data_IF_717923319177
#
_entry.id   IF_717923319177
#
_cell.length_a   1.000
_cell.length_b   1.000
_cell.length_c   1.000
_cell.angle_alpha   90.00
_cell.angle_beta   90.00
_cell.angle_gamma   90.00
#
_symmetry.space_group_name_H-M   'P 1'
#
loop_
_entity.id
_entity.type
_entity.pdbx_description
1 polymer ?
#
# COMPACT_ATOMS: atom_id res chain seq x y z
N UNK A 1 -10.09 -35.65 -19.29
CA UNK A 1 -10.45 -34.10 -18.86
C UNK A 1 -9.20 -33.51 -17.64
N UNK A 2 -8.60 -34.65 -17.05
CA UNK A 2 -7.66 -33.85 -15.43
C UNK A 2 -6.40 -33.94 -16.46
N UNK A 3 -5.99 -33.97 -17.34
CA UNK A 3 -4.24 -34.43 -18.29
C UNK A 3 -4.39 -32.76 -18.42
N UNK A 4 -5.00 -31.94 -19.18
CA UNK A 4 -5.25 -30.98 -19.61
C UNK A 4 -5.30 -29.68 -19.07
N UNK A 5 -6.18 -29.78 -17.93
CA UNK A 5 -6.03 -28.71 -16.53
C UNK A 5 -4.67 -28.51 -16.50
N UNK A 6 -3.94 -29.85 -15.60
CA UNK A 6 -2.66 -30.05 -14.68
C UNK A 6 -1.49 -29.35 -16.11
N UNK A 7 -1.44 -29.79 -17.21
CA UNK A 7 -0.91 -29.20 -18.13
C UNK A 7 -0.73 -27.77 -18.20
N UNK A 8 -1.53 -26.88 -17.99
CA UNK A 8 -1.86 -25.35 -17.70
C UNK A 8 -1.09 -24.76 -16.79
N UNK A 9 -1.89 -25.93 -15.50
CA UNK A 9 -1.49 -24.98 -14.07
C UNK A 9 -0.04 -25.02 -13.70
N UNK A 10 0.48 -26.59 -14.18
CA UNK A 10 1.85 -26.54 -13.95
C UNK A 10 3.00 -25.72 -14.78
N UNK A 11 2.60 -25.68 -15.93
CA UNK A 11 3.20 -25.11 -17.20
C UNK A 11 2.81 -22.94 -16.96
N UNK A 12 2.16 -22.67 -15.68
CA UNK A 12 1.83 -21.43 -15.65
C UNK A 12 2.87 -21.56 -14.39
N UNK A 13 2.99 -22.21 -13.12
CA UNK A 13 3.94 -22.32 -12.07
C UNK A 13 5.19 -22.40 -12.98
N UNK A 14 5.57 -23.19 -13.47
CA UNK A 14 6.94 -23.39 -14.16
C UNK A 14 7.51 -22.22 -15.09
N UNK A 15 6.95 -21.79 -16.10
CA UNK A 15 6.77 -20.72 -16.55
C UNK A 15 7.17 -19.47 -15.60
N UNK A 16 6.55 -19.03 -15.09
CA UNK A 16 6.95 -18.17 -14.06
C UNK A 16 8.19 -18.33 -13.02
N UNK A 17 8.67 -19.57 -13.20
CA UNK A 17 9.84 -19.65 -12.86
C UNK A 17 10.83 -20.00 -14.14
N UNK A 18 10.70 -20.85 -14.98
CA UNK A 18 11.56 -21.04 -16.33
C UNK A 18 11.84 -20.67 -17.14
N UNK A 19 11.62 -18.75 -17.13
CA UNK A 19 12.00 -17.72 -18.04
C UNK A 19 13.45 -17.29 -17.76
N UNK A 20 14.47 -18.04 -17.67
CA UNK A 20 15.56 -18.21 -17.01
C UNK A 20 16.42 -16.44 -17.43
N UNK A 21 15.99 -16.19 -18.19
CA UNK A 21 15.76 -14.38 -18.17
C UNK A 21 15.40 -13.41 -17.02
N UNK A 22 14.13 -14.12 -16.43
CA UNK A 22 13.85 -12.50 -14.99
C UNK A 22 15.28 -13.08 -14.34
N UNK A 23 16.21 -12.13 -14.54
CA UNK A 23 17.27 -11.74 -13.52
C UNK A 23 16.29 -10.51 -12.77
N UNK A 24 15.39 -11.36 -11.54
CA UNK A 24 14.93 -10.52 -10.80
C UNK A 24 15.92 -9.37 -10.72
N UNK A 25 14.87 -8.19 -11.04
CA UNK A 25 15.03 -6.93 -11.08
C UNK A 25 16.00 -5.96 -10.33
N UNK A 26 17.46 -6.13 -10.57
CA UNK A 26 18.21 -5.93 -8.85
C UNK A 26 17.60 -4.70 -7.84
N UNK A 27 17.68 -3.68 -9.01
CA UNK A 27 17.07 -2.55 -8.07
C UNK A 27 15.92 -2.58 -7.17
N UNK A 28 14.80 -3.73 -7.60
CA UNK A 28 13.38 -3.63 -7.43
C UNK A 28 13.71 -4.97 -5.91
N UNK A 29 14.50 -5.85 -5.88
CA UNK A 29 15.42 -6.63 -4.65
C UNK A 29 15.84 -5.67 -4.08
N UNK A 30 16.56 -4.61 -4.20
CA UNK A 30 17.98 -3.46 -3.36
C UNK A 30 16.27 -2.57 -2.30
N UNK A 31 15.37 -2.70 -3.10
CA UNK A 31 14.23 -1.79 -2.55
C UNK A 31 13.39 -2.14 -1.68
N UNK A 32 13.09 -3.51 -2.30
CA UNK A 32 12.53 -4.09 -1.00
C UNK A 32 13.34 -4.40 0.18
N UNK A 33 14.57 -4.97 -0.08
CA UNK A 33 15.33 -4.88 1.16
C UNK A 33 15.59 -3.34 2.11
N UNK A 34 15.92 -2.51 1.23
CA UNK A 34 15.65 -1.40 2.22
C UNK A 34 14.40 -1.05 3.19
N UNK A 35 13.23 -1.40 2.20
CA UNK A 35 12.37 -1.33 3.36
C UNK A 35 11.83 -2.44 4.26
N UNK A 36 12.35 -3.52 4.29
CA UNK A 36 12.48 -4.85 5.21
C UNK A 36 13.40 -4.05 5.86
N UNK A 37 14.67 -3.45 5.62
CA UNK A 37 15.94 -3.36 6.40
C UNK A 37 15.08 -2.36 7.39
N UNK A 38 14.67 -1.16 6.96
CA UNK A 38 13.97 -0.37 7.95
C UNK A 38 13.01 -0.02 9.16
N UNK A 39 12.00 -1.53 8.70
CA UNK A 39 10.68 -2.16 9.32
C UNK A 39 11.64 -2.90 10.45
N UNK A 40 12.49 -3.77 10.10
CA UNK A 40 13.44 -4.90 10.72
C UNK A 40 13.99 -3.69 12.47
N UNK A 41 14.79 -2.95 12.00
CA UNK A 41 15.54 -1.62 12.52
C UNK A 41 14.37 -1.30 13.53
N UNK A 42 13.18 -0.78 12.69
CA UNK A 42 12.16 -0.18 13.89
C UNK A 42 11.34 -0.79 14.57
N UNK A 43 11.60 -2.24 14.49
CA UNK A 43 11.22 -3.32 15.74
C UNK A 43 11.92 -3.68 16.68
N UNK A 44 13.49 -3.96 16.22
CA UNK A 44 14.34 -4.40 17.82
C UNK A 44 15.28 -3.01 18.08
N UNK A 45 15.01 -1.99 18.01
CA UNK A 45 15.31 -0.80 18.55
C UNK A 45 14.48 -0.97 20.08
N UNK A 46 15.85 -0.80 21.12
CA UNK A 46 14.91 -0.72 22.16
C UNK A 46 13.74 0.61 22.39
N UNK A 47 12.88 0.62 23.28
CA UNK A 47 12.20 1.94 23.43
C UNK A 47 13.09 2.66 24.01
N UNK A 48 14.01 2.43 24.84
CA UNK A 48 14.34 3.63 25.66
C UNK A 48 15.14 4.46 24.89
N UNK A 49 16.05 4.42 23.58
CA UNK A 49 16.61 5.00 22.98
C UNK A 49 16.46 6.34 22.53
N UNK A 50 14.63 6.02 21.96
CA UNK A 50 13.71 6.91 21.97
C UNK A 50 13.34 7.82 22.50
N UNK A 51 13.35 7.50 23.95
CA UNK A 51 13.07 8.09 24.91
C UNK A 51 14.07 8.67 25.86
N UNK A 52 15.11 8.71 25.77
CA UNK A 52 16.26 9.14 26.64
C UNK A 52 16.46 10.90 26.61
N UNK A 53 16.31 11.22 27.60
CA UNK A 53 16.38 12.70 27.57
C UNK A 53 18.02 12.79 27.73
N UNK A 54 18.45 13.99 26.49
CA UNK A 54 19.54 14.70 26.31
C UNK A 54 19.41 15.77 26.65
N UNK A 55 20.41 16.79 26.42
CA UNK A 55 19.95 18.78 26.59
C UNK A 55 19.49 18.65 24.55
N UNK A 56 18.13 19.64 25.18
CA UNK A 56 17.23 20.33 24.04
C UNK A 56 17.57 20.81 23.18
N UNK A 57 17.29 20.69 21.71
CA UNK A 57 17.60 21.06 20.52
C UNK A 57 19.07 21.13 20.34
N UNK A 58 19.94 20.05 20.90
CA UNK A 58 21.55 20.17 20.41
C UNK A 58 21.37 19.67 18.39
N UNK A 59 21.98 20.08 17.95
CA UNK A 59 22.29 20.51 16.66
C UNK A 59 22.86 18.82 16.47
N UNK A 60 23.05 18.48 14.89
CA UNK A 60 23.06 17.34 14.70
C UNK A 60 25.02 17.35 14.98
N UNK A 61 25.45 16.16 14.99
CA UNK A 61 26.58 15.60 15.81
C UNK A 61 26.96 13.86 15.85
N UNK A 62 28.46 14.05 16.02
CA UNK A 62 28.58 12.72 15.63
C UNK A 62 27.83 11.65 16.81
N UNK A 63 27.52 12.68 17.93
CA UNK A 63 26.98 11.49 18.85
C UNK A 63 25.19 11.59 18.46
N UNK A 64 24.28 12.58 17.98
CA UNK A 64 23.22 12.58 17.93
C UNK A 64 23.11 12.90 16.36
N UNK A 65 23.20 11.60 15.37
CA UNK A 65 22.72 12.02 13.77
C UNK A 65 22.15 13.01 13.32
N UNK A 66 20.76 12.83 13.64
CA UNK A 66 19.61 14.14 13.37
C UNK A 66 19.91 15.37 14.53
N UNK A 67 20.06 15.41 15.63
CA UNK A 67 20.25 15.94 16.65
C UNK A 67 19.03 15.74 17.71
N UNK A 68 18.53 16.69 18.43
CA UNK A 68 17.46 16.12 19.25
C UNK A 68 16.29 17.48 19.52
N UNK A 69 15.35 17.07 19.64
CA UNK A 69 13.76 17.48 20.10
C UNK A 69 13.79 18.32 21.21
N UNK A 70 12.47 19.23 21.45
CA UNK A 70 12.21 20.02 22.07
C UNK A 70 11.77 19.63 23.55
N UNK A 71 12.56 18.82 23.53
CA UNK A 71 12.16 17.10 25.13
C UNK A 71 13.56 16.51 25.21
N UNK A 72 14.39 17.13 24.21
CA UNK A 72 15.85 16.34 24.52
C UNK A 72 15.82 15.08 24.05
N UNK A 73 14.87 14.41 23.56
CA UNK A 73 14.77 13.18 22.66
C UNK A 73 15.66 12.94 21.00
N UNK A 74 16.25 12.06 20.92
CA UNK A 74 17.20 11.57 19.53
C UNK A 74 16.40 11.46 18.31
N UNK A 75 16.23 12.26 17.84
CA UNK A 75 15.32 12.39 16.60
C UNK A 75 15.99 11.31 15.31
N UNK A 76 16.75 11.01 15.51
CA UNK A 76 17.59 9.49 14.48
C UNK A 76 16.39 8.17 15.39
N UNK A 77 16.92 8.12 16.09
CA UNK A 77 16.22 6.84 16.86
C UNK A 77 14.76 6.73 16.79
N UNK A 78 13.98 7.77 17.18
CA UNK A 78 12.79 8.23 16.71
C UNK A 78 11.69 7.77 15.78
N UNK A 79 12.70 8.91 14.63
CA UNK A 79 12.67 8.59 13.23
C UNK A 79 12.32 7.23 12.41
N UNK A 80 13.74 6.20 12.71
CA UNK A 80 13.94 4.92 12.83
C UNK A 80 12.36 3.95 13.50
N UNK A 81 12.32 4.61 14.78
CA UNK A 81 11.17 4.31 15.77
C UNK A 81 9.33 4.13 14.82
N UNK A 82 9.32 5.44 14.67
CA UNK A 82 8.16 6.24 14.03
C UNK A 82 7.63 4.83 12.47
N UNK A 83 8.68 4.20 11.92
CA UNK A 83 8.48 3.31 10.92
C UNK A 83 7.48 2.78 11.45
N UNK A 84 8.02 1.90 12.41
CA UNK A 84 6.75 1.05 12.90
C UNK A 84 5.19 1.45 12.64
N UNK A 85 4.87 2.19 13.33
CA UNK A 85 3.48 2.50 13.17
C UNK A 85 2.98 3.03 11.67
N UNK A 86 4.04 4.07 11.63
CA UNK A 86 3.40 4.55 9.73
C UNK A 86 3.33 3.39 9.18
N UNK A 87 4.43 2.47 9.08
CA UNK A 87 4.55 1.49 8.23
C UNK A 87 3.19 0.39 8.85
N UNK A 88 2.89 0.19 9.47
CA UNK A 88 1.37 -0.54 10.21
C UNK A 88 0.24 -0.29 9.77
N UNK A 89 0.63 0.68 9.55
CA UNK A 89 -1.20 1.63 8.97
C UNK A 89 -1.38 1.34 7.63
N UNK A 90 -0.25 1.97 6.66
CA UNK A 90 0.09 1.39 5.60
C UNK A 90 -0.28 0.10 5.10
N UNK A 91 0.35 -0.93 5.44
CA UNK A 91 0.59 -2.15 5.55
C UNK A 91 -1.44 -2.39 5.93
N UNK A 92 -2.04 -2.52 6.73
CA UNK A 92 -2.85 -2.40 7.37
C UNK A 92 -4.12 -2.29 6.10
N UNK A 93 -4.02 -0.79 5.93
CA UNK A 93 -4.63 0.07 4.47
C UNK A 93 -4.34 -0.70 3.23
N UNK A 94 -3.35 -0.99 3.07
CA UNK A 94 -3.08 -2.00 2.07
C UNK A 94 -3.57 -3.51 1.55
N UNK A 95 -3.69 -4.11 2.55
CA UNK A 95 -4.50 -5.52 3.12
C UNK A 95 -5.98 -5.22 3.01
N UNK A 96 -6.45 -3.97 3.49
CA UNK A 96 -7.88 -3.77 3.84
C UNK A 96 -8.54 -3.38 1.65
N UNK A 97 -7.46 -2.95 1.30
CA UNK A 97 -7.84 -2.28 -0.10
C UNK A 97 -7.30 -3.66 -0.90
N UNK A 98 -6.71 -4.26 -0.72
CA UNK A 98 -6.84 -5.76 -1.14
C UNK A 98 -7.89 -6.63 -1.23
N UNK A 99 -8.13 -6.73 -0.01
CA UNK A 99 -9.13 -8.06 0.01
C UNK A 99 -10.84 -7.43 -0.07
N UNK A 100 -10.73 -6.08 0.28
CA UNK A 100 -12.17 -5.50 -0.03
C UNK A 100 -12.42 -4.89 -1.38
N UNK A 101 -11.12 -4.04 -1.36
CA UNK A 101 -11.19 -3.05 -2.91
C UNK A 101 -11.39 -4.46 -4.13
N UNK A 102 -10.72 -5.48 -3.62
CA UNK A 102 -9.88 -6.62 -5.01
C UNK A 102 -11.30 -7.76 -5.10
N UNK A 103 -11.71 -7.45 -3.91
CA UNK A 103 -12.73 -8.32 -3.58
C UNK A 103 -14.05 -7.82 -4.13
N UNK A 104 -14.51 -6.87 -4.04
CA UNK A 104 -15.81 -5.61 -4.25
C UNK A 104 -15.23 -5.93 -6.01
N UNK A 105 -14.64 -5.28 -6.61
CA UNK A 105 -14.33 -5.20 -7.89
C UNK A 105 -14.42 -6.53 -8.50
N UNK A 106 -13.98 -7.22 -8.08
CA UNK A 106 -14.20 -8.52 -9.30
C UNK A 106 -15.17 -9.37 -8.92
N UNK A 107 -15.95 -9.27 -8.02
CA UNK A 107 -17.67 -9.52 -7.58
C UNK A 107 -18.58 -8.44 -8.98
N UNK A 108 -18.54 -7.05 -8.28
CA UNK A 108 -18.85 -6.58 -9.54
C UNK A 108 -19.15 -6.83 -11.30
N UNK A 109 -17.45 -7.16 -11.94
CA UNK A 109 -17.39 -7.30 -13.06
C UNK A 109 -17.22 -8.59 -13.51
N UNK A 110 -17.39 -9.56 -12.32
CA UNK A 110 -17.88 -11.19 -12.65
C UNK A 110 -19.40 -11.54 -12.92
N UNK A 111 -20.39 -10.35 -11.72
CA UNK A 111 -21.06 -10.86 -11.89
C UNK A 111 -21.85 -10.12 -13.32
N UNK A 112 -21.39 -8.57 -13.20
CA UNK A 112 -22.07 -7.44 -14.31
C UNK A 112 -23.71 -7.15 -14.39
N UNK A 113 -24.07 -6.61 -15.36
CA UNK A 113 -25.35 -6.38 -15.00
C UNK A 113 -25.68 -5.53 -14.87
N UNK A 114 -27.20 -5.38 -13.61
CA UNK A 114 -27.54 -4.19 -12.35
C UNK A 114 -26.64 -5.09 -11.58
N UNK A 115 -26.26 -5.65 -10.58
CA UNK A 115 -25.72 -6.01 -9.67
C UNK A 115 -24.22 -4.97 -9.97
N UNK A 116 -23.60 -5.29 -11.31
CA UNK A 116 -22.53 -4.21 -11.52
C UNK A 116 -22.85 -2.51 -11.02
N UNK A 117 -23.98 -2.43 -11.81
CA UNK A 117 -24.38 -1.06 -11.72
C UNK A 117 -24.47 -0.17 -10.61
N UNK A 118 -25.45 -1.53 -9.93
CA UNK A 118 -25.38 -1.07 -8.50
C UNK A 118 -24.66 -0.55 -7.45
N UNK A 119 -23.68 -1.72 -7.75
CA UNK A 119 -22.30 -1.83 -6.51
C UNK A 119 -21.01 -0.67 -7.19
N UNK A 120 -21.15 -0.25 -8.20
CA UNK A 120 -20.58 1.01 -9.03
C UNK A 120 -21.37 2.09 -8.32
N UNK A 121 -22.57 2.52 -8.49
CA UNK A 121 -23.26 3.51 -8.01
C UNK A 121 -22.74 3.91 -6.22
N UNK A 122 -22.86 2.36 -5.60
CA UNK A 122 -22.23 2.92 -4.71
C UNK A 122 -21.35 3.59 -3.78
N UNK A 123 -20.24 3.28 -5.16
CA UNK A 123 -18.95 3.84 -5.05
C UNK A 123 -19.06 5.09 -5.03
N UNK A 124 -19.95 5.47 -6.18
CA UNK A 124 -19.82 6.60 -7.13
C UNK A 124 -20.98 7.27 -5.85
N UNK A 125 -21.58 7.34 -5.02
CA UNK A 125 -22.08 7.81 -3.89
C UNK A 125 -21.17 8.44 -3.14
N UNK A 126 -20.02 7.35 -2.41
CA UNK A 126 -19.07 7.67 -1.08
C UNK A 126 -17.76 8.18 -1.99
N UNK A 127 -17.79 8.53 -3.08
CA UNK A 127 -16.77 9.07 -3.58
C UNK A 127 -16.78 10.40 -3.93
N UNK A 128 -18.22 10.67 -4.11
CA UNK A 128 -18.53 12.13 -4.28
C UNK A 128 -18.10 13.19 -3.03
N UNK A 129 -18.03 12.20 -1.75
CA UNK A 129 -17.53 13.02 -0.63
C UNK A 129 -16.06 13.07 -0.56
N UNK A 130 -15.84 14.48 -0.41
CA UNK A 130 -14.26 15.16 -0.47
C UNK A 130 -13.50 13.81 0.55
N UNK A 131 -12.57 13.73 0.04
CA UNK A 131 -11.55 12.50 0.72
C UNK A 131 -11.11 13.02 2.14
N UNK A 132 -10.59 14.46 2.28
CA UNK A 132 -10.16 14.96 3.41
C UNK A 132 -11.21 15.56 4.59
N UNK A 133 -12.85 15.68 3.93
CA UNK A 133 -13.57 15.38 4.67
C UNK A 133 -13.94 14.13 5.74
N UNK A 134 -13.84 13.45 4.94
CA UNK A 134 -14.10 11.74 5.73
C UNK A 134 -12.86 11.60 6.85
N UNK A 135 -11.71 11.66 6.59
CA UNK A 135 -10.16 11.31 6.72
C UNK A 135 -10.35 11.83 8.08
N UNK A 136 -10.79 13.57 8.17
CA UNK A 136 -10.94 14.20 9.75
C UNK A 136 -12.29 13.52 10.48
N UNK A 137 -13.01 13.49 9.78
CA UNK A 137 -14.39 13.32 10.60
C UNK A 137 -14.68 12.08 11.35
N UNK A 138 -14.11 10.48 10.98
CA UNK A 138 -14.22 9.51 11.28
C UNK A 138 -13.39 9.49 12.34
N UNK A 139 -11.98 9.97 12.68
CA UNK A 139 -10.95 10.24 14.03
C UNK A 139 -11.94 10.47 14.86
N UNK A 140 -12.78 11.93 14.55
CA UNK A 140 -13.49 12.36 15.58
C UNK A 140 -14.47 11.73 16.27
N UNK A 141 -15.72 10.66 15.20
CA UNK A 141 -16.57 10.05 15.69
C UNK A 141 -15.96 8.53 16.39
N UNK A 142 -14.71 8.41 15.83
CA UNK A 142 -14.78 6.55 16.61
C UNK A 142 -13.03 7.24 17.86
N UNK A 143 -12.52 8.00 17.78
CA UNK A 143 -11.71 8.11 18.71
C UNK A 143 -10.12 8.31 17.98
N UNK A 144 -9.58 8.99 18.35
CA UNK A 144 -7.93 9.39 18.44
C UNK A 144 -6.98 8.58 18.46
N UNK A 145 -7.80 6.81 17.91
CA UNK A 145 -6.71 5.88 18.18
C UNK A 145 -6.45 5.03 16.86
N UNK A 146 -5.65 3.81 17.22
CA UNK A 146 -5.10 3.36 15.81
C UNK A 146 -6.48 2.51 15.09
N UNK A 147 -7.71 2.39 15.19
CA UNK A 147 -8.14 1.63 14.90
C UNK A 147 -8.95 3.11 14.31
N UNK A 148 -9.50 3.91 15.09
CA UNK A 148 -10.11 4.85 14.35
C UNK A 148 -9.35 5.81 13.58
N UNK A 149 -8.41 5.72 13.29
CA UNK A 149 -7.29 5.92 12.20
C UNK A 149 -7.02 5.25 10.79
N UNK A 150 -6.90 4.12 11.06
CA UNK A 150 -7.14 2.99 9.91
C UNK A 150 -7.98 2.92 9.44
N UNK A 151 -9.77 2.89 9.99
CA UNK A 151 -11.31 3.08 9.28
C UNK A 151 -11.05 4.33 8.39
N UNK A 152 -10.77 5.57 8.97
CA UNK A 152 -10.65 6.92 8.18
C UNK A 152 -9.61 7.10 7.21
N UNK A 153 -8.63 6.15 7.20
CA UNK A 153 -7.57 6.48 5.89
C UNK A 153 -7.94 5.39 5.08
N UNK A 154 -8.87 4.10 5.31
CA UNK A 154 -8.70 3.27 4.66
C UNK A 154 -10.39 3.09 3.99
N UNK A 155 -11.48 3.84 4.52
CA UNK A 155 -12.42 3.63 4.03
C UNK A 155 -12.84 4.10 2.65
N UNK A 156 -12.26 5.07 2.03
CA UNK A 156 -12.29 5.11 0.66
C UNK A 156 -11.15 4.84 -0.22
N UNK A 157 -9.75 4.35 0.31
CA UNK A 157 -8.74 4.07 -0.48
C UNK A 157 -8.83 2.82 -1.26
N UNK A 158 -10.11 2.17 -1.30
CA UNK A 158 -10.05 0.70 -1.35
C UNK A 158 -10.93 0.87 -2.99
N UNK A 159 -12.11 2.05 -2.61
CA UNK A 159 -12.88 2.33 -4.05
C UNK A 159 -12.13 2.80 -5.67
N UNK A 160 -10.87 3.06 -5.78
CA UNK A 160 -10.59 3.02 -7.00
C UNK A 160 -10.00 2.16 -7.21
N UNK A 161 -9.48 1.04 -6.27
CA UNK A 161 -8.57 -0.59 -7.05
C UNK A 161 -10.25 -1.09 -6.76
N UNK A 162 -10.78 -1.25 -6.74
CA UNK A 162 -12.45 -1.80 -6.80
C UNK A 162 -12.67 -1.30 -8.11
N UNK A 163 -12.95 -0.23 -8.80
CA UNK A 163 -13.29 0.31 -9.74
C UNK A 163 -12.10 -0.17 -11.09
N UNK A 164 -10.74 -0.28 -10.59
CA UNK A 164 -9.69 -1.14 -11.85
C UNK A 164 -9.97 -2.49 -11.59
N UNK A 165 -10.07 -3.13 -10.80
CA UNK A 165 -10.16 -4.53 -10.87
C UNK A 165 -11.20 -4.98 -11.73
N UNK A 166 -12.35 -4.22 -11.38
CA UNK A 166 -13.93 -4.70 -12.03
C UNK A 166 -13.73 -4.29 -13.76
N UNK A 167 -12.74 -3.21 -13.86
CA UNK A 167 -13.07 -3.04 -15.26
C UNK A 167 -11.94 -4.15 -15.80
N UNK A 168 -10.93 -4.58 -15.01
CA UNK A 168 -10.24 -6.02 -15.35
C UNK A 168 -10.50 -6.97 -15.65
N UNK A 169 -11.73 -7.41 -14.85
CA UNK A 169 -12.21 -8.64 -14.81
C UNK A 169 -13.58 -8.65 -15.72
N UNK A 170 -13.92 -7.60 -16.33
CA UNK A 170 -14.86 -6.92 -17.44
C UNK A 170 -14.01 -7.31 -19.41
N UNK A 171 -12.43 -7.14 -18.72
CA UNK A 171 -11.37 -7.40 -19.88
C UNK A 171 -11.63 -9.00 -20.18
N UNK A 172 -11.03 -9.66 -18.78
CA UNK A 172 -11.08 -10.86 -19.21
C UNK A 172 -11.80 -11.84 -19.22
N UNK A 173 -13.41 -11.67 -18.41
CA UNK A 173 -14.69 -12.21 -19.74
C UNK A 173 -14.57 -12.52 -20.83
N UNK A 174 -14.09 -11.28 -21.64
CA UNK A 174 -14.38 -11.42 -23.24
C UNK A 174 -13.50 -12.36 -23.27
N UNK A 175 -12.24 -12.48 -22.70
CA UNK A 175 -11.44 -13.56 -23.50
C UNK A 175 -11.56 -14.24 -24.13
N UNK A 176 -11.13 -15.21 -25.26
CA UNK A 176 -11.49 -16.39 -25.83
C UNK A 176 -11.07 -17.54 -25.14
N UNK A 177 -9.97 -18.03 -24.02
CA UNK A 177 -9.86 -19.31 -23.06
C UNK A 177 -11.02 -19.15 -21.88
N UNK A 178 -11.17 -17.72 -21.25
CA UNK A 178 -12.17 -17.77 -20.45
C UNK A 178 -13.87 -18.30 -21.27
N UNK A 179 -14.03 -17.57 -22.09
CA UNK A 179 -15.47 -17.87 -22.90
C UNK A 179 -15.49 -20.12 -23.50
N UNK A 180 -13.92 -19.97 -23.96
CA UNK A 180 -13.91 -21.24 -23.84
C UNK A 180 -13.86 -22.51 -23.07
N UNK A 181 -13.59 -21.70 -21.91
CA UNK A 181 -13.68 -22.84 -20.41
C UNK A 181 -15.35 -22.78 -19.95
N UNK A 182 -15.93 -22.07 -20.48
CA UNK A 182 -17.38 -21.68 -20.05
C UNK A 182 -18.21 -22.37 -20.74
N UNK A 183 -17.94 -23.07 -22.55
CA UNK A 183 -18.60 -23.50 -22.74
C UNK A 183 -18.26 -24.86 -22.65
N UNK A 184 -17.28 -24.90 -22.27
CA UNK A 184 -16.90 -26.64 -21.76
C UNK A 184 -17.60 -26.94 -20.59
N UNK A 185 -18.32 -26.08 -20.09
CA UNK A 185 -19.52 -26.24 -18.36
C UNK A 185 -18.39 -26.17 -17.59
N UNK A 186 -17.01 -25.43 -17.36
CA UNK A 186 -17.16 -24.83 -16.04
C UNK A 186 -17.58 -24.11 -15.07
N UNK A 187 -17.54 -24.66 -13.93
CA UNK A 187 -18.92 -23.37 -13.24
C UNK A 187 -17.71 -22.48 -13.07
N UNK A 188 -19.24 -21.54 -12.68
CA UNK A 188 -18.42 -20.13 -12.38
C UNK A 188 -17.51 -19.87 -11.46
N UNK A 189 -17.49 -20.70 -10.09
CA UNK A 189 -15.88 -20.62 -9.34
C UNK A 189 -14.80 -21.47 -10.19
N UNK A 190 -14.64 -21.99 -10.99
CA UNK A 190 -13.88 -22.51 -11.52
C UNK A 190 -13.30 -21.72 -12.48
N UNK A 191 -14.32 -21.12 -13.06
CA UNK A 191 -13.71 -20.02 -13.81
C UNK A 191 -12.62 -18.74 -13.13
N UNK A 192 -13.38 -18.23 -12.21
CA UNK A 192 -13.15 -17.35 -11.34
C UNK A 192 -11.59 -18.02 -10.55
N UNK A 193 -11.80 -18.97 -10.41
CA UNK A 193 -10.32 -19.25 -9.47
C UNK A 193 -8.90 -19.64 -10.31
N UNK A 194 -9.40 -20.36 -11.28
CA UNK A 194 -8.55 -20.80 -12.65
C UNK A 194 -8.09 -19.69 -13.37
N UNK A 195 -8.81 -19.04 -13.88
CA UNK A 195 -8.43 -18.18 -14.95
C UNK A 195 -8.92 -16.85 -14.62
N UNK A 196 -9.74 -16.06 -13.84
CA UNK A 196 -10.15 -14.78 -13.43
C UNK A 196 -8.79 -14.10 -12.07
N UNK A 197 -8.73 -15.02 -11.17
CA UNK A 197 -8.05 -14.61 -9.72
C UNK A 197 -6.39 -14.85 -10.35
N UNK A 198 -5.48 -15.57 -10.70
CA UNK A 198 -4.35 -15.11 -11.09
C UNK A 198 -3.85 -14.30 -12.16
N UNK A 199 -4.95 -13.95 -13.40
CA UNK A 199 -4.44 -12.34 -13.89
C UNK A 199 -4.45 -11.18 -12.87
N UNK A 200 -5.03 -11.05 -12.19
CA UNK A 200 -5.95 -9.94 -11.30
C UNK A 200 -5.05 -9.54 -10.32
N UNK A 201 -4.10 -10.57 -10.05
CA UNK A 201 -3.41 -10.44 -8.60
C UNK A 201 -2.66 -9.67 -8.68
N UNK A 202 -1.69 -9.94 -10.05
CA UNK A 202 -0.44 -9.04 -10.46
C UNK A 202 -1.12 -7.15 -10.62
N UNK A 203 -1.87 -7.10 -11.03
CA UNK A 203 -2.57 -5.61 -10.95
C UNK A 203 -3.29 -5.43 -9.61
N UNK A 204 -3.78 -5.88 -9.01
CA UNK A 204 -4.34 -5.69 -7.71
C UNK A 204 -3.05 -5.55 -6.68
N UNK A 205 -2.19 -6.57 -6.87
CA UNK A 205 -0.82 -6.23 -6.29
C UNK A 205 0.08 -4.99 -6.23
N UNK A 206 -0.07 -4.48 -8.15
CA UNK A 206 1.05 -3.00 -7.99
C UNK A 206 -0.27 -2.41 -7.85
N UNK A 207 -1.48 -2.17 -7.89
CA UNK A 207 -2.63 -1.08 -6.86
C UNK A 207 -2.35 -0.86 -5.90
N UNK A 208 -2.69 -1.85 -5.09
CA UNK A 208 -2.26 -1.50 -3.44
C UNK A 208 -0.92 -0.80 -3.11
N UNK A 209 0.06 -1.97 -3.87
CA UNK A 209 1.64 -1.01 -3.72
C UNK A 209 1.38 0.60 -3.75
N UNK A 210 0.87 0.91 -4.83
CA UNK A 210 1.01 2.13 -5.70
C UNK A 210 0.13 3.14 -4.63
N UNK A 211 -1.34 2.57 -3.83
CA UNK A 211 -1.78 3.21 -2.95
C UNK A 211 -1.30 3.35 -1.48
N UNK A 212 -0.05 2.76 -1.23
CA UNK A 212 0.92 2.92 0.22
C UNK A 212 1.02 3.89 0.74
N UNK A 213 2.35 4.74 -0.23
CA UNK A 213 2.07 6.07 0.11
C UNK A 213 0.64 6.67 0.52
N UNK A 214 0.01 7.02 -0.43
CA UNK A 214 -1.70 7.85 0.53
C UNK A 214 -1.53 7.92 1.87
N UNK A 215 -1.47 6.22 2.14
CA UNK A 215 -1.75 6.06 3.75
C UNK A 215 -0.91 6.68 4.34
N UNK A 216 0.39 6.71 4.53
CA UNK A 216 1.43 7.47 4.79
C UNK A 216 1.18 8.85 4.83
N UNK A 217 0.87 9.30 3.50
CA UNK A 217 0.37 10.92 3.68
C UNK A 217 -0.49 11.37 4.17
N UNK A 218 -1.93 10.62 4.20
CA UNK A 218 -3.11 10.80 5.26
C UNK A 218 -2.87 10.51 6.73
N UNK A 219 -1.63 9.80 7.03
CA UNK A 219 -1.06 9.55 8.78
C UNK A 219 -0.82 10.89 9.41
N UNK A 220 0.19 11.40 8.88
CA UNK A 220 0.48 12.38 8.55
C UNK A 220 0.16 13.91 8.32
N UNK A 221 -1.07 14.07 7.82
CA UNK A 221 -1.83 14.72 7.55
C UNK A 221 -2.72 14.67 8.63
N UNK A 222 -3.43 13.88 9.41
CA UNK A 222 -3.79 13.81 10.25
C UNK A 222 -3.10 14.09 11.57
N UNK A 223 -2.02 13.81 11.58
CA UNK A 223 -1.06 14.46 12.75
C UNK A 223 -1.21 15.95 12.56
N UNK A 224 -0.39 16.58 11.58
CA UNK A 224 -0.89 17.92 11.79
C UNK A 224 -2.19 18.80 11.85
N UNK A 225 -3.10 17.51 11.77
CA UNK A 225 -4.29 18.68 12.04
C UNK A 225 -4.61 18.38 13.96
N UNK A 226 -4.00 17.30 14.34
CA UNK A 226 -4.10 17.21 15.79
C UNK A 226 -5.18 16.23 15.81
N UNK A 227 -5.42 15.66 14.83
CA UNK A 227 -6.33 14.68 14.86
C UNK A 227 -5.33 12.99 15.27
N UNK A 228 -4.45 12.76 14.48
CA UNK A 228 -3.49 11.61 14.88
C UNK A 228 -3.29 11.13 16.07
N UNK A 229 -2.38 10.21 16.16
CA UNK A 229 -2.16 9.32 17.39
C UNK A 229 -1.12 10.39 18.52
N UNK A 230 -2.12 9.97 19.76
CA UNK A 230 -1.24 10.88 20.94
C UNK A 230 -0.18 10.11 21.38
N UNK A 231 0.40 10.56 22.50
CA UNK A 231 1.65 9.69 23.27
C UNK A 231 1.43 8.29 23.84
N UNK A 232 1.89 7.10 23.80
CA UNK A 232 3.45 6.90 23.06
C UNK A 232 3.60 6.85 21.83
N UNK A 233 2.52 6.44 21.20
CA UNK A 233 2.79 6.27 19.48
C UNK A 233 3.75 7.57 18.89
N UNK A 234 4.64 6.85 18.30
CA UNK A 234 5.76 7.54 17.53
C UNK A 234 5.17 7.65 16.03
N UNK A 235 4.72 8.13 15.31
CA UNK A 235 4.95 8.18 13.85
C UNK A 235 5.71 9.49 13.22
N UNK A 236 5.78 9.42 12.18
CA UNK A 236 6.95 9.98 10.65
C UNK A 236 6.04 11.60 11.29
N UNK A 237 4.68 11.46 11.12
CA UNK A 237 3.85 12.63 11.11
C UNK A 237 3.66 13.55 12.44
N UNK A 238 4.17 12.58 13.60
CA UNK A 238 4.37 13.29 14.57
C UNK A 238 5.36 13.96 15.37
N UNK A 239 6.45 13.45 14.60
CA UNK A 239 7.62 14.17 14.41
C UNK A 239 7.56 15.45 13.85
N UNK A 240 6.76 15.36 12.38
CA UNK A 240 7.09 16.48 11.39
C UNK A 240 6.04 17.22 12.15
N UNK A 241 4.84 17.05 12.84
CA UNK A 241 3.83 17.98 13.39
C UNK A 241 4.10 18.52 14.85
N UNK A 242 4.79 17.76 15.38
CA UNK A 242 5.67 18.50 17.17
C UNK A 242 6.32 19.66 16.47
N UNK A 243 7.63 19.49 15.75
CA UNK A 243 8.58 20.22 15.21
C UNK A 243 7.92 21.45 14.47
N UNK A 244 7.13 21.56 14.35
CA UNK A 244 6.25 22.90 13.39
C UNK A 244 6.69 24.52 14.19
N UNK A 245 6.58 24.37 15.05
CA UNK A 245 6.77 25.92 16.35
C UNK A 245 8.01 26.28 16.17
N UNK A 246 8.89 25.54 16.12
CA UNK A 246 10.69 25.46 15.71
C UNK A 246 11.14 25.42 14.58
N UNK A 247 10.50 25.44 13.74
CA UNK A 247 10.66 25.10 11.87
C UNK A 247 11.89 26.23 11.74
N UNK A 248 11.81 27.78 12.24
CA UNK A 248 12.56 28.87 11.80
C UNK A 248 13.78 28.45 12.58
N UNK A 249 13.89 27.89 14.01
CA UNK A 249 15.18 27.90 14.93
C UNK A 249 15.83 26.62 14.90
N UNK A 250 15.46 25.58 14.86
CA UNK A 250 15.70 24.26 14.34
C UNK A 250 15.19 22.98 13.29
N UNK A 251 15.83 23.94 12.11
CA UNK A 251 14.61 23.29 10.84
C UNK A 251 15.04 21.99 10.48
N UNK A 252 16.16 21.10 11.39
CA UNK A 252 16.85 19.86 10.89
C UNK A 252 15.22 19.15 12.04
N UNK A 253 15.04 19.63 13.22
CA UNK A 253 13.81 18.45 13.94
C UNK A 253 12.89 17.98 12.37
N UNK A 254 12.06 18.91 11.45
CA UNK A 254 11.52 18.58 10.67
C UNK A 254 12.21 17.84 9.56
N UNK A 255 13.55 18.24 8.85
CA UNK A 255 13.99 18.46 7.42
C UNK A 255 14.25 16.97 7.24
N UNK A 256 14.85 16.11 8.71
CA UNK A 256 15.55 14.70 8.82
C UNK A 256 14.50 13.61 8.83
N UNK A 257 13.48 13.85 9.55
CA UNK A 257 12.36 12.75 9.57
C UNK A 257 11.54 12.81 8.38
N UNK A 258 11.23 14.22 7.32
CA UNK A 258 10.46 14.46 6.40
C UNK A 258 11.73 14.17 5.20
N UNK A 259 13.04 13.76 4.85
CA UNK A 259 13.98 13.29 3.95
C UNK A 259 13.41 11.56 4.39
N UNK A 260 13.46 11.44 5.31
CA UNK A 260 13.05 9.66 5.69
C UNK A 260 12.22 8.71 5.01
N UNK A 261 11.00 10.01 5.61
CA UNK A 261 9.09 9.72 4.70
C UNK A 261 9.29 9.88 3.49
N UNK A 262 9.91 10.96 2.60
CA UNK A 262 9.78 11.09 1.37
C UNK A 262 11.02 9.86 0.45
N UNK A 263 11.95 9.83 0.91
CA UNK A 263 12.53 8.48 0.69
C UNK A 263 12.07 7.60 0.67
N UNK A 264 11.17 6.95 1.64
CA UNK A 264 10.84 5.57 1.82
C UNK A 264 9.08 5.95 0.60
N UNK A 265 8.57 6.92 1.27
CA UNK A 265 7.28 6.87 -0.25
C UNK A 265 7.91 6.87 -1.62
N UNK A 266 9.14 7.17 -1.67
CA UNK A 266 9.87 6.95 -3.31
C UNK A 266 10.06 6.26 -4.11
N UNK A 267 10.85 4.92 -2.87
CA UNK A 267 10.84 3.49 -3.04
C UNK A 267 9.64 3.03 -3.50
N UNK A 268 8.69 3.24 -2.42
CA UNK A 268 7.47 2.20 -2.45
C UNK A 268 7.19 2.70 -3.96
N UNK A 269 6.78 3.97 -4.54
CA UNK A 269 6.31 4.03 -5.20
C UNK A 269 7.29 3.50 -6.41
N UNK A 270 8.08 3.61 -6.55
CA UNK A 270 9.28 3.11 -7.89
C UNK A 270 8.98 1.72 -7.70
N UNK A 271 8.92 0.93 -6.39
CA UNK A 271 8.43 -0.24 -6.73
C UNK A 271 7.53 -0.70 -7.15
N UNK A 272 6.11 0.12 -6.69
CA UNK A 272 4.86 -0.31 -7.63
C UNK A 272 4.68 -0.06 -8.75
N UNK A 273 5.67 0.79 -8.96
CA UNK A 273 5.49 1.24 -11.31
C UNK A 273 6.66 0.15 -12.24
N UNK A 274 7.50 -0.22 -11.38
CA UNK A 274 8.65 -1.39 -11.54
C UNK A 274 7.56 -2.59 -11.78
N UNK A 275 6.47 -3.22 -10.26
CA UNK A 275 5.64 -4.25 -10.67
C UNK A 275 4.60 -4.24 -11.66
N UNK A 276 3.75 -3.12 -12.18
CA UNK A 276 3.20 -2.44 -12.55
C UNK A 276 3.69 -3.14 -14.07
N UNK A 277 5.39 -2.16 -14.66
CA UNK A 277 5.45 -2.68 -15.62
C UNK A 277 5.51 -4.15 -16.13
N UNK A 278 6.37 -4.89 -15.30
CA UNK A 278 6.49 -6.34 -15.37
C UNK A 278 5.23 -6.55 -15.44
N UNK A 279 4.17 -6.76 -14.86
CA UNK A 279 2.20 -7.42 -14.97
C UNK A 279 2.07 -7.34 -16.01
N UNK A 280 2.44 -6.11 -16.84
CA UNK A 280 1.67 -5.27 -18.03
C UNK A 280 2.60 -6.01 -18.96
N UNK A 281 4.21 -6.24 -18.84
CA UNK A 281 4.54 -6.58 -20.04
C UNK A 281 4.52 -8.14 -20.45
N UNK A 282 3.93 -8.99 -19.40
CA UNK A 282 3.71 -10.27 -19.60
C UNK A 282 2.89 -10.14 -20.59
N UNK A 283 1.64 -9.41 -20.16
CA UNK A 283 0.53 -9.67 -21.22
C UNK A 283 0.54 -9.53 -22.42
N UNK A 284 1.47 -8.02 -23.01
CA UNK A 284 1.57 -7.88 -24.12
C UNK A 284 2.57 -9.30 -24.85
N UNK A 285 3.59 -9.87 -24.14
CA UNK A 285 4.10 -11.08 -24.85
C UNK A 285 3.01 -12.41 -25.25
N UNK A 286 2.00 -12.28 -24.08
CA UNK A 286 1.05 -13.58 -24.43
C UNK A 286 -0.27 -12.79 -25.40
N UNK A 287 -0.31 -11.47 -26.24
CA UNK A 287 -1.26 -11.21 -27.25
C UNK A 287 -0.72 -11.45 -28.50
N UNK A 288 0.71 -11.49 -28.29
CA UNK A 288 1.63 -11.10 -29.61
C UNK A 288 1.51 -13.34 -30.45
N UNK A 289 1.21 -14.01 -28.94
CA UNK A 289 1.45 -15.78 -29.48
C UNK A 289 0.43 -16.23 -29.65
N UNK A 290 -0.94 -15.30 -29.63
CA UNK A 290 -2.20 -15.97 -30.13
C UNK A 290 -3.15 -14.75 -31.03
N UNK A 291 -2.98 -13.75 -31.44
CA UNK A 291 -3.16 -12.82 -32.30
C UNK A 291 -2.67 -13.18 -33.67
#
# INVERSE_FOLDING_TARGET
MDKFDRLNSHAFAENCFKDKNSNCDPVLLAEFIFIVLIIFLSVILPDHLSETKWDMNMFPSSEHLFGTDDLGRDIFFRTIKGTKISMTIAIIGGLIELFIGGGYGAVAGYIGGKTEFFMMRILDVFSSIPYLVLVTLIPISLGRNLFGIIVAITFTGWFSTGRVIRGEVLHLKEENYVKASKLMGASPFSVVKNHIFPNIIGILSASVIMNIPKYIFAEAFLQILGLGLGYPNITWGMMISGSQENLFFYPYQIVFPGIVLVTVIFVITHMGERIKKMVNGNRLHWRGYYG
#
